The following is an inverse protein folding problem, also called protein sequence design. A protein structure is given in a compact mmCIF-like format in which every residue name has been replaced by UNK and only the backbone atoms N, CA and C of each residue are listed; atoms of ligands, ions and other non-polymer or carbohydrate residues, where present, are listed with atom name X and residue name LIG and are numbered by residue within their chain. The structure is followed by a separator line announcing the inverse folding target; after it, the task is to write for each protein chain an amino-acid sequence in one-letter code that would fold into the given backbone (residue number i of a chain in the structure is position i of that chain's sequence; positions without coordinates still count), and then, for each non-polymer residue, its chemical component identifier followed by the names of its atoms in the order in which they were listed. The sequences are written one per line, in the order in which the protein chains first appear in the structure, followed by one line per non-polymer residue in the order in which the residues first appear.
data_IF_836765051736
#
_entry.id   IF_836765051736
#
_cell.length_a   1.000
_cell.length_b   1.000
_cell.length_c   1.000
_cell.angle_alpha   90.00
_cell.angle_beta   90.00
_cell.angle_gamma   90.00
#
_symmetry.space_group_name_H-M   'P 1'
#
loop_
_entity.id
_entity.type
_entity.pdbx_description
1 polymer ?
#
# COMPACT_ATOMS: atom_id res chain seq x y z
N UNK A 1 14.01 -15.26 -2.52
CA UNK A 1 12.92 -14.11 -3.42
C UNK A 1 12.46 -13.69 -2.45
N UNK A 2 12.77 -11.88 -2.78
CA UNK A 2 11.76 -11.10 -2.21
C UNK A 2 10.79 -11.25 -2.13
N UNK A 3 9.28 -11.24 -1.32
CA UNK A 3 7.95 -11.43 -1.77
C UNK A 3 7.66 -9.80 -2.24
N UNK A 4 7.37 -9.65 -3.22
CA UNK A 4 6.88 -8.21 -4.08
C UNK A 4 5.21 -8.60 -3.74
N UNK A 5 4.58 -7.20 -3.45
CA UNK A 5 2.96 -7.43 -3.22
C UNK A 5 2.80 -6.01 -4.06
N UNK A 6 1.62 -6.35 -5.19
CA UNK A 6 1.51 -5.42 -5.76
C UNK A 6 -0.25 -4.76 -5.16
N UNK A 7 -0.59 -3.42 -4.43
CA UNK A 7 -1.61 -3.14 -4.17
C UNK A 7 -2.38 -2.49 -5.03
N UNK A 8 -2.02 -1.10 -5.52
CA UNK A 8 -2.64 -0.99 -6.57
C UNK A 8 -1.44 -0.26 -7.85
N UNK A 9 -2.37 -0.32 -8.76
CA UNK A 9 -1.44 -0.31 -10.42
C UNK A 9 -2.46 0.40 -11.68
N UNK A 10 -2.71 1.54 -11.28
CA UNK A 10 -3.60 2.54 -12.44
C UNK A 10 -2.78 2.25 -13.92
N UNK A 11 -1.47 2.74 -13.52
CA UNK A 11 -0.29 3.07 -14.65
C UNK A 11 0.82 3.02 -14.25
N UNK A 12 1.92 2.99 -14.87
CA UNK A 12 3.28 3.26 -14.50
C UNK A 12 3.83 3.96 -13.74
N UNK A 13 3.05 5.53 -13.26
CA UNK A 13 3.08 6.64 -12.20
C UNK A 13 2.23 6.90 -11.13
N UNK A 14 1.30 5.70 -11.32
CA UNK A 14 0.04 5.88 -10.06
C UNK A 14 0.42 4.18 -9.89
N UNK A 15 1.04 4.21 -9.09
CA UNK A 15 1.47 2.11 -8.49
C UNK A 15 1.90 2.56 -6.90
N UNK A 16 1.45 1.37 -6.50
CA UNK A 16 2.44 1.33 -5.18
C UNK A 16 2.33 -0.42 -4.89
N UNK A 17 3.68 -0.83 -4.19
CA UNK A 17 4.09 -2.00 -4.13
C UNK A 17 4.11 -2.32 -2.52
N UNK A 18 4.69 -3.55 -2.61
CA UNK A 18 4.99 -3.63 -0.76
C UNK A 18 6.04 -4.58 -1.10
N UNK A 19 7.20 -4.55 -0.75
CA UNK A 19 8.29 -5.82 -0.65
C UNK A 19 8.24 -6.00 1.11
N UNK A 20 8.32 -7.29 1.03
CA UNK A 20 9.35 -8.03 2.64
C UNK A 20 10.65 -8.24 2.09
N UNK A 21 10.78 -7.56 2.72
CA UNK A 21 12.64 -7.70 2.47
C UNK A 21 13.60 -7.74 4.91
N UNK A 22 13.69 -9.54 4.51
CA UNK A 22 13.82 -10.25 6.14
C UNK A 22 12.90 -9.37 7.12
N UNK A 23 13.65 -8.92 7.81
CA UNK A 23 12.69 -8.10 9.40
C UNK A 23 11.70 -6.64 9.12
N UNK A 24 11.80 -5.97 7.61
CA UNK A 24 11.39 -5.41 7.31
C UNK A 24 10.47 -5.11 6.20
N UNK A 25 9.22 -4.27 6.20
CA UNK A 25 8.85 -4.30 5.09
C UNK A 25 8.84 -2.88 4.36
N UNK A 26 9.32 -2.69 2.69
CA UNK A 26 9.14 -2.25 2.38
C UNK A 26 8.05 -1.41 1.47
N UNK A 27 6.90 -0.51 1.52
CA UNK A 27 6.32 0.14 0.28
C UNK A 27 6.86 1.40 -0.13
N UNK A 28 6.62 1.27 -1.10
CA UNK A 28 7.13 2.16 -2.70
C UNK A 28 5.62 2.77 -3.19
N UNK A 29 5.26 3.89 -3.36
CA UNK A 29 4.44 4.05 -4.01
C UNK A 29 4.97 5.52 -4.81
N UNK A 30 4.37 5.13 -6.20
CA UNK A 30 4.64 6.29 -7.51
C UNK A 30 3.45 6.59 -7.68
N UNK A 31 3.44 8.51 -7.32
CA UNK A 31 2.94 9.01 -7.95
C UNK A 31 3.20 10.15 -8.91
N UNK A 32 2.42 10.65 -10.02
CA UNK A 32 2.64 11.55 -11.17
C UNK A 32 2.57 13.22 -10.38
N UNK A 33 2.08 13.59 -9.14
CA UNK A 33 1.98 14.53 -8.82
C UNK A 33 3.17 14.64 -7.76
N UNK A 34 3.22 13.92 -7.42
CA UNK A 34 4.81 13.64 -5.81
C UNK A 34 6.38 13.04 -6.28
N UNK A 35 6.08 12.28 -7.03
CA UNK A 35 7.06 11.46 -7.71
C UNK A 35 7.01 9.99 -7.28
N UNK A 36 8.18 9.43 -6.52
CA UNK A 36 8.45 8.22 -5.84
C UNK A 36 8.17 8.49 -4.31
N UNK A 37 7.65 7.99 -3.28
CA UNK A 37 7.72 7.61 -1.92
C UNK A 37 7.94 6.26 -1.55
N UNK A 38 9.00 5.70 -0.35
CA UNK A 38 9.48 4.88 0.42
C UNK A 38 9.81 5.14 1.86
N UNK A 39 8.69 3.92 2.37
CA UNK A 39 8.16 3.90 3.42
C UNK A 39 8.50 2.45 3.97
N UNK A 40 9.08 3.04 5.71
CA UNK A 40 9.66 1.38 5.80
C UNK A 40 9.09 0.92 7.14
N UNK A 41 8.59 -0.19 7.03
CA UNK A 41 7.82 -0.32 8.52
C UNK A 41 8.77 -1.87 8.93
N UNK A 42 8.16 -1.90 10.65
CA UNK A 42 9.31 -3.00 10.97
C UNK A 42 8.22 -4.31 11.28
N UNK A 43 6.85 -3.91 10.83
CA UNK A 43 6.01 -5.20 11.14
C UNK A 43 4.37 -4.40 10.35
N UNK A 44 3.70 -5.88 10.16
CA UNK A 44 2.79 -5.61 9.55
C UNK A 44 1.46 -4.99 10.45
N UNK A 45 1.13 -4.83 11.78
CA UNK A 45 0.68 -4.06 12.17
C UNK A 45 1.16 -2.51 11.80
N UNK A 46 2.40 -1.90 11.86
CA UNK A 46 2.58 -0.77 11.34
C UNK A 46 2.04 -0.18 9.81
N UNK A 47 2.64 -1.41 9.16
CA UNK A 47 1.91 -0.68 7.59
C UNK A 47 0.31 -0.99 7.47
N UNK A 48 -0.16 -1.68 8.47
CA UNK A 48 -1.97 -1.59 8.23
C UNK A 48 -2.01 -0.36 8.88
N UNK A 49 -1.78 0.14 10.01
CA UNK A 49 -2.06 1.32 10.65
C UNK A 49 -1.85 2.54 9.48
N UNK A 50 -0.21 2.63 8.98
CA UNK A 50 -0.40 3.60 7.82
C UNK A 50 -1.67 3.20 6.48
N UNK A 51 -1.49 2.23 6.38
CA UNK A 51 -2.43 2.23 4.99
C UNK A 51 -4.05 2.85 5.51
N UNK A 52 -4.38 2.60 6.73
CA UNK A 52 -5.69 2.82 7.23
C UNK A 52 -5.82 4.51 7.17
N UNK A 53 -4.56 5.21 7.90
CA UNK A 53 -4.39 6.68 7.97
C UNK A 53 -4.72 6.96 6.55
N UNK A 54 -3.82 6.73 5.57
CA UNK A 54 -3.28 6.97 3.89
C UNK A 54 -4.42 6.89 2.95
N UNK A 55 -5.41 6.12 3.95
CA UNK A 55 -6.58 5.76 2.85
C UNK A 55 -7.65 5.86 3.88
N UNK A 56 -7.82 6.70 4.21
CA UNK A 56 -9.93 6.86 5.30
C UNK A 56 -10.59 6.32 4.60
N UNK A 57 -11.68 5.34 5.08
CA UNK A 57 -12.68 4.91 4.32
C UNK A 57 -13.81 5.78 3.49
N UNK A 58 -14.21 6.82 4.31
CA UNK A 58 -14.45 7.88 4.38
C UNK A 58 -14.26 8.23 2.69
N UNK A 59 -12.98 8.18 2.09
CA UNK A 59 -12.55 8.95 0.52
C UNK A 59 -13.39 7.78 -0.28
N UNK A 60 -13.65 6.51 0.23
CA UNK A 60 -14.00 5.71 -0.49
C UNK A 60 -16.26 5.42 -0.34
N UNK A 61 -16.61 6.84 -0.36
CA UNK A 61 -18.16 6.48 0.16
C UNK A 61 -18.86 6.57 -1.70
N UNK A 62 -19.35 5.02 -1.45
CA UNK A 62 -20.02 4.72 -3.06
C UNK A 62 -18.88 3.76 -3.75
N UNK A 63 -17.76 3.57 -3.32
CA UNK A 63 -16.36 2.79 -3.70
C UNK A 63 -15.79 1.79 -2.62
N UNK A 64 -16.92 1.27 -1.51
CA UNK A 64 -16.30 0.82 -0.35
C UNK A 64 -15.65 -0.49 -0.87
N UNK A 65 -15.88 -1.32 -1.25
CA UNK A 65 -15.50 -2.73 -2.16
C UNK A 65 -14.35 -2.26 -2.51
N UNK A 66 -13.91 -1.54 -3.56
CA UNK A 66 -12.29 -1.01 -3.91
C UNK A 66 -11.72 -1.10 -2.47
N UNK A 67 -12.03 -0.07 -1.73
CA UNK A 67 -11.36 0.05 -0.12
C UNK A 67 -11.30 -1.33 0.21
N UNK A 68 -11.93 -2.10 0.28
CA UNK A 68 -11.89 -3.66 1.11
C UNK A 68 -10.93 -4.56 0.33
N UNK A 69 -11.02 -4.59 -1.03
CA UNK A 69 -10.05 -5.27 -1.66
C UNK A 69 -8.68 -4.74 -1.75
N UNK A 70 -8.38 -3.16 -1.61
CA UNK A 70 -7.17 -2.38 -1.49
C UNK A 70 -6.42 -2.92 0.24
N UNK A 71 -6.98 -2.98 1.05
CA UNK A 71 -7.17 -3.32 2.74
C UNK A 71 -6.81 -4.66 2.46
N UNK A 72 -7.31 -5.61 1.82
CA UNK A 72 -7.38 -7.39 1.69
C UNK A 72 -5.97 -7.10 0.94
N UNK A 73 -5.45 -6.79 0.14
CA UNK A 73 -4.17 -6.69 -0.52
C UNK A 73 -3.03 -6.77 0.71
N UNK A 74 -3.20 -5.55 1.46
CA UNK A 74 -2.11 -5.14 2.81
C UNK A 74 -2.42 -6.12 3.35
N UNK A 75 -3.33 -6.91 3.94
CA UNK A 75 -3.43 -7.38 5.07
C UNK A 75 -2.66 -9.01 4.18
N UNK A 76 -2.66 -9.42 2.99
CA UNK A 76 -1.75 -10.57 2.48
C UNK A 76 -0.60 -10.26 2.25
N UNK A 77 0.04 -9.21 2.97
CA UNK A 77 1.60 -9.04 2.55
C UNK A 77 2.26 -9.67 3.77
#
# INVERSE_FOLDING_TARGET
MIKKHEIYKKDKWNMMTVEVQGRYIVLREISDQWGEETHTFMSRPALMHWAQNRFPKDDFEGREDEWRQMMAAFKQV
#
